data_IF_733573081073
#
_entry.id   IF_733573081073
#
_cell.length_a   1.000
_cell.length_b   1.000
_cell.length_c   1.000
_cell.angle_alpha   90.00
_cell.angle_beta   90.00
_cell.angle_gamma   90.00
#
_symmetry.space_group_name_H-M   'P 1'
#
loop_
_entity.id
_entity.type
_entity.pdbx_description
1 polymer ?
#
# COMPACT_ATOMS: atom_id res chain seq x y z
N UNK A 1 -16.26 7.47 3.26
CA UNK A 1 -15.08 7.92 2.32
C UNK A 1 -15.22 7.51 1.28
N UNK A 2 -15.57 7.76 0.26
CA UNK A 2 -15.48 6.72 -1.53
C UNK A 2 -14.11 6.51 -2.05
N UNK A 3 -13.54 5.40 -1.66
CA UNK A 3 -12.64 4.95 -2.64
C UNK A 3 -12.85 5.39 -4.02
N UNK A 4 -11.28 6.12 -4.28
CA UNK A 4 -11.63 6.54 -5.66
C UNK A 4 -11.17 5.30 -6.44
N UNK A 5 -11.87 3.84 -6.65
CA UNK A 5 -11.49 2.98 -7.38
C UNK A 5 -11.24 3.05 -8.87
N UNK A 6 -11.14 4.51 -9.45
CA UNK A 6 -11.38 4.60 -11.00
C UNK A 6 -9.99 4.95 -11.01
N UNK A 7 -9.27 5.18 -10.16
CA UNK A 7 -7.38 5.41 -10.65
C UNK A 7 -6.81 3.88 -10.57
N UNK A 8 -6.98 2.66 -9.71
CA UNK A 8 -6.65 1.30 -9.33
C UNK A 8 -6.91 0.91 -10.94
N UNK A 9 -8.20 0.94 -11.50
CA UNK A 9 -8.62 0.67 -12.90
C UNK A 9 -7.69 0.19 -13.76
N UNK A 10 -6.82 1.25 -13.83
CA UNK A 10 -5.83 2.33 -15.21
C UNK A 10 -4.83 1.28 -14.94
N UNK A 11 -4.45 0.38 -14.19
CA UNK A 11 -3.69 -0.70 -13.86
C UNK A 11 -3.94 -1.76 -14.59
N UNK A 12 -5.16 -2.25 -14.65
CA UNK A 12 -5.38 -3.41 -14.85
C UNK A 12 -5.50 -3.94 -16.66
N UNK A 13 -4.81 -2.84 -17.74
CA UNK A 13 -4.53 -3.27 -18.95
C UNK A 13 -3.00 -3.83 -18.35
N UNK A 14 -1.83 -3.50 -17.71
CA UNK A 14 -0.67 -4.08 -17.64
C UNK A 14 -0.60 -5.01 -16.81
N UNK A 15 -1.96 -5.79 -15.72
CA UNK A 15 -1.98 -6.26 -14.99
C UNK A 15 -2.21 -7.85 -16.29
N UNK A 16 -3.22 -7.30 -16.98
CA UNK A 16 -3.57 -8.14 -17.87
C UNK A 16 -3.09 -9.19 -18.62
N UNK A 17 -1.91 -8.50 -18.65
CA UNK A 17 -0.46 -9.18 -19.94
C UNK A 17 -0.05 -10.46 -19.33
N UNK A 18 0.02 -10.41 -17.93
CA UNK A 18 0.39 -11.33 -17.12
C UNK A 18 -0.81 -12.38 -16.46
N UNK A 19 -2.02 -12.18 -16.94
CA UNK A 19 -3.09 -13.27 -16.34
C UNK A 19 -3.03 -14.25 -16.10
N UNK A 20 -1.74 -15.43 -16.81
CA UNK A 20 -2.24 -16.78 -16.57
C UNK A 20 -1.17 -16.86 -15.29
N UNK A 21 0.34 -15.53 -15.00
CA UNK A 21 0.91 -16.36 -13.55
C UNK A 21 -0.65 -15.63 -12.92
N UNK A 22 -1.22 -14.42 -12.68
CA UNK A 22 -1.68 -13.98 -11.81
C UNK A 22 -3.17 -15.18 -11.53
N UNK A 23 -3.85 -15.53 -12.76
CA UNK A 23 -4.87 -16.72 -12.21
C UNK A 23 -4.00 -18.19 -11.69
N UNK A 24 -2.82 -18.29 -12.07
CA UNK A 24 -2.24 -19.41 -11.28
C UNK A 24 -1.91 -19.10 -10.13
N UNK A 25 -1.25 -18.00 -9.39
CA UNK A 25 -1.31 -17.59 -8.49
C UNK A 25 -2.21 -17.43 -7.67
N UNK A 26 -4.11 -17.28 -7.94
CA UNK A 26 -4.87 -17.33 -7.82
C UNK A 26 -5.48 -18.49 -7.44
N UNK A 27 -5.23 -19.70 -8.09
CA UNK A 27 -5.55 -21.11 -7.81
C UNK A 27 -4.44 -21.47 -6.86
N UNK A 28 -3.34 -21.48 -6.85
CA UNK A 28 -2.53 -21.67 -5.18
C UNK A 28 -2.81 -21.07 -4.36
N UNK A 29 -3.63 -19.82 -3.87
CA UNK A 29 -3.85 -19.17 -3.09
C UNK A 29 -5.45 -20.18 -2.27
N UNK A 30 -5.95 -20.22 -3.31
CA UNK A 30 -7.23 -21.14 -3.13
C UNK A 30 -6.89 -22.62 -2.33
N UNK A 31 -6.19 -23.21 -3.20
CA UNK A 31 -5.65 -24.08 -2.77
C UNK A 31 -4.83 -24.46 -1.43
N UNK A 32 -3.53 -23.92 -1.23
CA UNK A 32 -3.37 -23.04 -0.09
C UNK A 32 -4.35 -23.14 1.19
N UNK A 33 -4.93 -21.80 0.75
CA UNK A 33 -6.58 -21.92 1.84
C UNK A 33 -7.00 -22.78 2.16
N UNK A 34 -7.46 -23.89 1.20
CA UNK A 34 -8.53 -25.09 1.31
C UNK A 34 -7.34 -25.70 2.55
N UNK A 35 -6.47 -26.12 2.00
CA UNK A 35 -5.58 -26.94 2.80
C UNK A 35 -5.49 -26.76 4.41
N UNK A 36 -5.11 -25.54 4.59
CA UNK A 36 -4.72 -24.70 6.09
C UNK A 36 -6.38 -24.85 6.60
N UNK A 37 -7.69 -24.21 5.99
CA UNK A 37 -8.48 -24.36 6.46
C UNK A 37 -9.28 -25.66 7.12
N UNK A 38 -8.46 -27.14 6.52
CA UNK A 38 -8.20 -28.22 6.82
C UNK A 38 -7.61 -28.97 8.15
N UNK A 39 -6.57 -27.78 8.50
CA UNK A 39 -5.67 -28.29 9.82
C UNK A 39 -5.79 -28.21 10.94
N UNK A 40 -7.10 -27.64 11.26
CA UNK A 40 -7.88 -27.49 12.67
C UNK A 40 -8.63 -28.70 12.81
N UNK A 41 -9.37 -29.30 11.72
CA UNK A 41 -10.23 -30.87 11.78
C UNK A 41 -9.26 -31.40 12.27
N UNK A 42 -8.16 -31.69 11.61
CA UNK A 42 -6.87 -32.89 11.57
C UNK A 42 -6.43 -32.64 12.93
N UNK A 43 -6.02 -31.42 13.44
CA UNK A 43 -5.67 -31.83 14.81
C UNK A 43 -6.40 -32.13 15.61
N UNK A 44 -8.00 -31.90 15.62
CA UNK A 44 -9.52 -32.07 16.22
C UNK A 44 -9.20 -33.46 16.48
N UNK A 45 -8.89 -33.85 15.26
CA UNK A 45 -9.03 -35.81 15.27
C UNK A 45 -8.41 -36.11 16.30
N UNK A 46 -6.71 -35.77 16.37
CA UNK A 46 -5.94 -36.20 17.05
C UNK A 46 -6.35 -36.05 18.77
N UNK A 47 -7.23 -35.15 18.94
CA UNK A 47 -7.50 -35.27 20.26
C UNK A 47 -8.83 -35.98 20.41
N UNK A 48 -9.58 -36.50 19.80
CA UNK A 48 -10.75 -37.00 19.79
C UNK A 48 -10.57 -38.54 19.72
N UNK A 49 -9.59 -39.07 19.07
CA UNK A 49 -8.58 -40.33 18.97
C UNK A 49 -8.22 -40.56 20.59
N UNK A 50 -7.22 -39.73 20.87
CA UNK A 50 -6.67 -39.67 22.15
C UNK A 50 -7.68 -40.09 23.39
N UNK A 51 -8.49 -39.16 23.52
CA UNK A 51 -9.82 -39.27 24.30
C UNK A 51 -10.51 -40.47 24.59
N UNK A 52 -11.26 -40.47 23.06
CA UNK A 52 -11.70 -42.20 22.82
C UNK A 52 -10.64 -43.36 23.45
N UNK A 53 -9.23 -42.88 23.08
CA UNK A 53 -9.12 -44.90 23.41
C UNK A 53 -8.29 -44.43 25.17
N UNK A 54 -8.53 -43.37 25.49
CA UNK A 54 -8.15 -43.29 27.25
C UNK A 54 -9.34 -43.42 27.63
N UNK A 55 -10.65 -43.32 27.70
CA UNK A 55 -11.83 -43.46 28.16
C UNK A 55 -11.89 -44.80 27.88
N UNK A 56 -11.79 -45.44 26.67
CA UNK A 56 -12.43 -47.09 26.57
C UNK A 56 -11.29 -47.56 27.81
N UNK A 57 -10.27 -47.37 28.26
CA UNK A 57 -9.52 -47.74 28.89
C UNK A 57 -8.20 -48.99 28.16
N UNK A 58 -8.24 -48.59 27.07
CA UNK A 58 -7.35 -49.19 26.33
C UNK A 58 -6.36 -48.24 25.86
N UNK A 59 -4.82 -49.04 25.97
CA UNK A 59 -3.77 -48.07 25.39
C UNK A 59 -3.70 -47.34 24.20
N UNK A 60 -3.13 -45.83 24.48
CA UNK A 60 -3.22 -45.03 23.19
C UNK A 60 -2.60 -45.84 21.38
N UNK A 61 -3.53 -45.74 20.64
CA UNK A 61 -3.47 -46.13 19.31
C UNK A 61 -2.50 -45.45 18.66
N UNK A 62 -0.86 -45.43 18.77
CA UNK A 62 -0.34 -44.61 18.29
C UNK A 62 -0.29 -44.77 16.60
N UNK A 63 -0.55 -45.94 16.24
CA UNK A 63 -0.66 -46.01 14.56
C UNK A 63 -1.35 -44.87 13.67
N UNK A 64 -2.99 -45.04 14.71
CA UNK A 64 -4.20 -43.93 13.89
C UNK A 64 -3.35 -42.59 13.96
N UNK A 65 -2.87 -42.18 15.56
CA UNK A 65 -2.32 -41.13 15.34
C UNK A 65 -0.57 -40.70 14.46
N UNK A 66 -0.04 -41.17 14.36
CA UNK A 66 0.83 -41.13 13.45
C UNK A 66 0.63 -40.95 11.90
N UNK A 67 -0.69 -41.93 11.49
CA UNK A 67 -1.35 -41.69 10.30
C UNK A 67 -2.29 -40.51 9.87
N UNK A 68 -2.57 -39.67 11.51
CA UNK A 68 -3.29 -37.87 11.09
C UNK A 68 -2.00 -37.07 11.12
N UNK A 69 -0.93 -37.83 12.02
CA UNK A 69 -0.09 -36.56 12.17
C UNK A 69 1.01 -36.81 10.90
N UNK A 70 0.97 -37.95 9.98
CA UNK A 70 1.73 -37.85 8.60
C UNK A 70 0.91 -37.22 7.77
N UNK A 71 -0.35 -37.15 7.62
CA UNK A 71 -1.58 -36.34 7.16
C UNK A 71 -1.59 -35.01 7.46
N UNK A 72 -1.36 -34.53 8.00
CA UNK A 72 -1.06 -33.45 8.66
C UNK A 72 0.00 -32.53 8.30
N UNK A 73 1.09 -33.15 8.30
CA UNK A 73 2.47 -32.91 7.76
C UNK A 73 2.39 -32.44 6.32
N UNK A 74 1.92 -33.32 5.70
CA UNK A 74 1.46 -33.33 4.18
C UNK A 74 0.68 -32.41 3.71
N UNK A 75 -0.34 -32.30 4.69
CA UNK A 75 -1.12 -30.59 4.39
C UNK A 75 -0.35 -29.55 4.54
N UNK A 76 0.18 -29.76 5.94
CA UNK A 76 1.15 -27.95 5.70
C UNK A 76 2.57 -28.35 5.30
N UNK A 77 3.27 -29.35 4.65
CA UNK A 77 4.31 -29.18 3.64
C UNK A 77 4.08 -29.20 2.09
N UNK A 78 2.51 -29.51 1.32
CA UNK A 78 1.80 -28.71 0.45
C UNK A 78 0.96 -27.35 0.45
N UNK A 79 0.46 -27.19 1.73
CA UNK A 79 0.18 -25.72 2.07
C UNK A 79 1.43 -24.81 1.37
N UNK A 80 2.49 -25.12 2.00
CA UNK A 80 3.37 -24.10 2.54
C UNK A 80 4.40 -24.06 0.64
N UNK A 81 4.46 -25.16 0.23
CA UNK A 81 5.01 -25.10 -1.30
C UNK A 81 4.15 -24.22 -1.70
N UNK A 82 2.79 -24.41 -1.87
CA UNK A 82 1.72 -23.51 -2.81
C UNK A 82 1.73 -22.22 -2.57
N UNK A 83 2.35 -21.65 -1.09
CA UNK A 83 2.31 -20.33 -0.65
C UNK A 83 3.60 -19.98 -1.30
N UNK A 84 4.39 -20.49 -1.21
CA UNK A 84 5.89 -20.13 -1.73
C UNK A 84 5.46 -19.65 -3.39
N UNK A 85 5.05 -20.44 -3.51
CA UNK A 85 4.67 -20.96 -5.87
C UNK A 85 4.29 -19.69 -5.99
N UNK A 86 2.58 -19.48 -4.72
CA UNK A 86 2.03 -18.30 -5.58
C UNK A 86 2.42 -17.21 -5.15
N UNK A 87 3.47 -16.96 -4.08
CA UNK A 87 4.49 -15.73 -3.93
C UNK A 87 4.93 -15.42 -4.60
N UNK A 88 6.04 -16.51 -5.08
CA UNK A 88 6.65 -16.00 -6.75
C UNK A 88 6.16 -15.65 -7.91
N UNK A 89 4.86 -16.31 -8.20
CA UNK A 89 4.10 -15.84 -9.62
C UNK A 89 3.65 -14.53 -9.30
N UNK A 90 2.74 -14.32 -8.20
CA UNK A 90 2.36 -13.23 -7.78
C UNK A 90 3.67 -11.79 -7.95
N UNK A 91 4.71 -11.88 -7.39
CA UNK A 91 5.80 -10.99 -7.19
C UNK A 91 6.51 -10.58 -8.50
N UNK A 92 6.80 -11.92 -9.51
CA UNK A 92 7.35 -11.85 -10.60
C UNK A 92 6.13 -11.14 -11.62
N UNK A 93 4.70 -11.42 -11.44
CA UNK A 93 3.65 -11.16 -12.41
C UNK A 93 3.87 -9.21 -12.03
N UNK A 94 3.37 -9.02 -10.83
CA UNK A 94 3.41 -7.44 -10.18
C UNK A 94 4.41 -6.87 -10.86
N UNK A 95 5.98 -7.13 -10.91
CA UNK A 95 7.06 -6.82 -10.98
C UNK A 95 7.28 -6.68 -12.49
N UNK A 96 7.06 -7.79 -13.19
CA UNK A 96 6.89 -7.69 -14.44
C UNK A 96 6.39 -6.08 -14.64
N UNK A 97 4.76 -6.38 -14.53
CA UNK A 97 3.80 -5.16 -14.56
C UNK A 97 4.35 -3.59 -14.30
N UNK A 98 4.89 -3.86 -13.37
CA UNK A 98 5.50 -2.69 -13.02
C UNK A 98 6.85 -1.77 -13.99
N UNK A 99 8.04 -2.96 -14.50
CA UNK A 99 8.92 -2.72 -15.68
C UNK A 99 7.97 -2.19 -16.99
N UNK A 100 6.55 -2.67 -17.37
CA UNK A 100 6.25 -1.98 -18.53
C UNK A 100 5.56 -0.85 -18.18
N UNK A 101 5.48 -0.61 -16.54
CA UNK A 101 4.64 0.70 -16.33
C UNK A 101 5.68 1.77 -16.65
N UNK A 102 6.87 1.09 -15.90
CA UNK A 102 8.63 2.48 -15.77
C UNK A 102 8.52 2.40 -17.18
N UNK A 103 8.96 1.75 -18.08
CA UNK A 103 8.59 1.99 -19.50
C UNK A 103 7.97 3.17 -20.38
N UNK A 104 7.00 2.98 -19.79
CA UNK A 104 6.07 3.82 -20.13
C UNK A 104 6.24 5.14 -19.57
N UNK A 105 6.40 5.36 -18.47
CA UNK A 105 6.68 6.60 -17.92
C UNK A 105 8.28 7.35 -18.72
N UNK A 106 9.19 6.61 -18.55
CA UNK A 106 10.47 7.04 -19.23
C UNK A 106 10.20 7.55 -20.73
N UNK A 107 9.45 6.48 -21.60
CA UNK A 107 9.04 6.98 -22.61
C UNK A 107 8.73 7.94 -22.72
N UNK A 108 7.29 8.50 -21.84
CA UNK A 108 6.69 9.34 -21.58
C UNK A 108 7.85 10.90 -21.43
N UNK A 109 9.03 10.46 -20.71
CA UNK A 109 9.43 11.74 -20.09
C UNK A 109 10.58 12.28 -21.23
N UNK A 110 10.61 11.38 -22.32
CA UNK A 110 11.67 11.54 -23.65
C UNK A 110 10.86 11.91 -24.46
N UNK A 111 9.32 12.40 -24.39
CA UNK A 111 8.47 12.96 -25.40
C UNK A 111 7.59 14.09 -24.76
N UNK A 112 7.85 14.61 -23.93
CA UNK A 112 7.53 15.77 -22.95
C UNK A 112 8.13 16.75 -23.85
N UNK A 113 7.34 18.02 -23.97
CA UNK A 113 8.28 19.43 -24.12
C UNK A 113 8.96 19.73 -22.80
N UNK A 114 10.19 20.51 -23.34
CA UNK A 114 10.82 21.46 -22.43
C UNK A 114 10.22 22.26 -21.73
N UNK A 115 8.98 22.94 -22.17
CA UNK A 115 8.07 23.77 -21.40
C UNK A 115 7.91 23.05 -20.13
N UNK A 116 7.74 21.87 -19.95
CA UNK A 116 6.86 21.10 -19.14
C UNK A 116 7.60 20.93 -17.75
N UNK A 117 9.38 20.92 -18.12
CA UNK A 117 10.21 20.87 -16.95
C UNK A 117 10.62 22.11 -16.23
N UNK A 118 10.54 23.13 -17.23
CA UNK A 118 10.08 24.49 -16.74
C UNK A 118 9.12 25.23 -15.60
N UNK A 119 8.47 24.64 -15.85
CA UNK A 119 6.96 24.73 -15.51
C UNK A 119 6.94 23.86 -13.70
N UNK A 120 7.32 22.65 -13.87
CA UNK A 120 7.01 21.84 -12.42
C UNK A 120 8.73 21.40 -12.32
N UNK A 121 8.91 21.52 -11.26
CA UNK A 121 9.93 20.93 -10.40
C UNK A 121 10.51 19.79 -10.74
N UNK A 122 11.74 19.40 -10.99
CA UNK A 122 12.50 18.38 -11.06
C UNK A 122 12.26 17.06 -10.26
N UNK A 123 12.33 17.57 -8.86
CA UNK A 123 12.12 16.84 -8.03
C UNK A 123 10.37 16.22 -7.24
N UNK A 124 9.60 16.52 -8.09
CA UNK A 124 8.58 16.30 -8.53
C UNK A 124 7.94 15.63 -9.09
N UNK A 125 8.87 15.60 -10.27
CA UNK A 125 8.62 14.70 -11.14
C UNK A 125 9.53 12.95 -11.53
N UNK A 126 10.85 13.42 -10.18
CA UNK A 126 11.92 12.29 -9.78
C UNK A 126 11.05 11.42 -9.27
N UNK A 127 10.05 12.22 -8.07
CA UNK A 127 9.39 11.46 -7.03
C UNK A 127 8.33 10.43 -7.37
N UNK A 128 7.56 11.27 -8.97
CA UNK A 128 6.50 10.31 -9.65
C UNK A 128 7.32 9.22 -9.71
N UNK A 129 8.44 9.09 -10.49
CA UNK A 129 9.34 7.53 -11.25
C UNK A 129 9.51 7.29 -10.05
N UNK A 130 10.06 7.14 -9.40
CA UNK A 130 10.50 7.15 -8.26
C UNK A 130 9.82 6.00 -6.93
N UNK A 131 9.45 7.34 -5.90
CA UNK A 131 8.29 7.07 -4.89
C UNK A 131 7.35 6.88 -4.97
N UNK A 132 6.43 6.93 -6.45
CA UNK A 132 5.26 7.10 -6.50
C UNK A 132 4.64 5.12 -6.95
N UNK A 133 5.93 5.41 -7.94
CA UNK A 133 5.96 3.56 -8.30
C UNK A 133 6.05 2.37 -7.36
N UNK A 134 7.16 3.37 -6.57
CA UNK A 134 7.58 2.05 -5.47
C UNK A 134 6.19 2.03 -4.17
N UNK A 135 5.53 2.82 -4.65
CA UNK A 135 4.05 3.30 -3.58
C UNK A 135 3.08 2.13 -4.26
N UNK A 136 3.37 2.17 -5.18
CA UNK A 136 2.03 1.39 -5.91
C UNK A 136 2.18 -0.16 -6.09
N UNK A 137 3.97 -0.48 -6.71
CA UNK A 137 4.08 -1.76 -6.63
C UNK A 137 4.02 -2.45 -5.08
N UNK A 138 4.74 -1.94 -3.95
CA UNK A 138 4.55 -2.42 -2.94
C UNK A 138 2.76 -2.46 -2.14
N UNK A 139 2.60 -1.81 -2.78
CA UNK A 139 0.56 -1.91 -2.56
C UNK A 139 0.02 -2.56 -3.11
N UNK A 140 0.34 -3.30 -3.98
CA UNK A 140 -0.26 -4.58 -5.34
C UNK A 140 0.32 -5.29 -4.47
N UNK A 141 1.47 -5.87 -4.10
CA UNK A 141 2.50 -7.37 -3.25
C UNK A 141 1.45 -7.54 -2.21
N UNK A 142 1.44 -6.77 -1.49
CA UNK A 142 0.53 -6.92 -0.16
C UNK A 142 -0.31 -7.10 -0.05
N UNK A 143 -1.05 -5.61 -0.94
CA UNK A 143 -2.93 -5.83 -1.06
C UNK A 143 -3.49 -6.83 -1.10
N UNK A 144 -3.08 -6.92 -2.59
CA UNK A 144 -3.71 -8.17 -3.63
C UNK A 144 -3.71 -9.78 -2.58
N UNK A 145 -2.68 -9.91 -2.19
CA UNK A 145 -2.49 -11.31 -1.41
C UNK A 145 -2.86 -11.31 -0.66
N UNK A 146 -3.18 -10.10 0.06
CA UNK A 146 -3.75 -10.25 1.55
C UNK A 146 -5.31 -10.00 1.85
N UNK A 147 -5.40 -9.61 0.76
CA UNK A 147 -7.35 -9.41 0.64
C UNK A 147 -7.77 -10.63 0.20
N UNK A 148 -7.18 -11.14 -0.81
CA UNK A 148 -7.62 -12.72 -1.12
C UNK A 148 -7.41 -13.47 -0.07
N UNK A 149 -6.80 -13.98 0.60
CA UNK A 149 -6.25 -14.72 1.76
C UNK A 149 -6.93 -14.33 3.32
N UNK A 150 -7.54 -13.00 3.47
CA UNK A 150 -8.62 -12.51 4.33
C UNK A 150 -9.99 -13.24 3.94
N UNK A 151 -10.52 -13.13 2.50
CA UNK A 151 -11.60 -13.54 1.90
C UNK A 151 -11.82 -14.66 2.20
N UNK A 152 -10.87 -15.56 1.34
CA UNK A 152 -11.06 -17.27 1.16
C UNK A 152 -10.86 -17.98 2.61
N UNK A 153 -9.88 -17.34 4.15
CA UNK A 153 -9.86 -17.58 4.75
C UNK A 153 -10.84 -17.38 5.97
N UNK A 154 -11.60 -16.22 5.30
CA UNK A 154 -13.15 -15.65 6.72
C UNK A 154 -14.14 -16.94 5.79
N UNK A 155 -14.13 -16.90 4.92
CA UNK A 155 -15.23 -17.71 4.10
C UNK A 155 -14.96 -19.32 4.49
N UNK A 156 -13.71 -19.76 4.61
CA UNK A 156 -13.61 -21.37 4.41
C UNK A 156 -13.87 -21.57 6.10
N UNK A 157 -13.23 -20.71 7.36
CA UNK A 157 -13.66 -20.48 8.20
C UNK A 157 -15.11 -20.72 9.06
N UNK A 158 -15.59 -19.75 8.36
CA UNK A 158 -16.85 -19.64 8.78
C UNK A 158 -17.79 -20.94 8.19
N UNK A 159 -17.62 -21.61 6.89
CA UNK A 159 -17.92 -22.66 6.34
C UNK A 159 -17.66 -23.74 7.28
N UNK A 160 -16.95 -23.99 7.69
CA UNK A 160 -15.68 -25.15 8.94
C UNK A 160 -17.05 -25.22 9.78
N UNK A 161 -17.20 -24.04 10.58
CA UNK A 161 -17.65 -23.79 11.53
C UNK A 161 -19.08 -24.03 11.74
N UNK A 162 -19.73 -23.69 10.54
CA UNK A 162 -21.34 -24.37 9.87
C UNK A 162 -21.37 -25.44 10.01
N UNK A 163 -20.37 -26.37 8.96
CA UNK A 163 -20.00 -28.21 9.22
C UNK A 163 -20.25 -28.41 10.31
N UNK A 164 -19.78 -28.07 11.48
CA UNK A 164 -19.27 -29.00 12.85
C UNK A 164 -20.56 -28.44 13.56
N UNK A 165 -21.28 -27.23 13.90
CA UNK A 165 -22.22 -27.13 14.73
C UNK A 165 -22.60 -26.14 14.39
N UNK A 166 -23.93 -25.39 13.58
CA UNK A 166 -24.75 -24.21 13.03
C UNK A 166 -24.86 -23.39 14.64
N UNK A 167 -25.16 -23.95 15.79
CA UNK A 167 -25.72 -23.13 16.49
C UNK A 167 -24.39 -22.24 17.04
N UNK A 168 -23.48 -22.78 17.11
CA UNK A 168 -21.89 -22.43 18.00
C UNK A 168 -21.67 -21.44 16.64
N UNK A 169 -21.79 -21.93 15.64
CA UNK A 169 -21.44 -20.98 14.61
C UNK A 169 -21.87 -19.51 14.96
N UNK A 170 -23.53 -19.41 14.96
CA UNK A 170 -24.50 -18.40 14.76
C UNK A 170 -24.03 -17.57 16.40
N UNK A 171 -23.61 -18.49 17.19
CA UNK A 171 -22.77 -17.59 18.48
C UNK A 171 -21.81 -16.75 18.39
N UNK A 172 -20.71 -17.26 17.63
CA UNK A 172 -19.69 -17.00 17.10
C UNK A 172 -20.00 -15.56 16.54
N UNK A 173 -20.73 -16.06 15.57
CA UNK A 173 -21.10 -14.54 14.67
C UNK A 173 -21.19 -13.56 16.24
N UNK A 174 -21.88 -13.46 16.49
CA UNK A 174 -22.24 -12.49 17.45
C UNK A 174 -20.97 -11.90 18.33
N UNK A 175 -19.69 -12.87 18.64
CA UNK A 175 -18.42 -12.28 18.99
C UNK A 175 -17.92 -11.80 17.82
N UNK A 176 -18.02 -11.70 16.71
CA UNK A 176 -17.16 -11.13 15.77
C UNK A 176 -17.79 -10.09 14.89
N UNK A 177 -19.20 -9.51 15.48
CA UNK A 177 -19.94 -8.55 15.23
C UNK A 177 -19.49 -7.67 16.88
N UNK A 178 -19.28 -8.18 17.71
CA UNK A 178 -18.67 -7.32 18.65
C UNK A 178 -17.49 -6.49 18.30
N UNK A 179 -16.50 -7.80 17.97
CA UNK A 179 -15.07 -7.09 17.69
C UNK A 179 -15.07 -6.06 16.24
N UNK A 180 -16.05 -6.25 15.71
CA UNK A 180 -16.70 -5.13 14.86
C UNK A 180 -16.82 -3.55 15.08
N UNK A 181 -17.91 -4.04 16.08
CA UNK A 181 -18.05 -2.81 16.50
C UNK A 181 -17.35 -2.27 17.67
N UNK A 182 -16.73 -2.31 17.86
CA UNK A 182 -15.67 -1.97 18.89
C UNK A 182 -14.52 -1.46 18.33
N UNK A 183 -14.11 -2.42 17.03
CA UNK A 183 -13.00 -1.78 16.27
C UNK A 183 -13.71 -0.56 15.49
N UNK A 184 -14.65 -0.37 15.11
CA UNK A 184 -14.88 0.76 14.26
C UNK A 184 -15.26 1.97 15.68
N UNK A 185 -15.87 1.75 16.91
CA UNK A 185 -15.79 3.02 17.83
C UNK A 185 -14.68 3.36 18.12
N UNK A 186 -13.03 2.56 18.75
CA UNK A 186 -11.69 3.05 18.25
C UNK A 186 -11.77 3.69 17.45
N UNK A 187 -11.80 2.88 16.31
CA UNK A 187 -10.86 4.08 14.80
C UNK A 187 -11.75 5.17 15.30
N UNK A 188 -13.51 5.65 15.00
CA UNK A 188 -13.92 6.92 14.87
C UNK A 188 -13.31 7.92 16.06
N UNK A 189 -12.78 7.56 17.59
CA UNK A 189 -12.37 7.97 18.36
C UNK A 189 -11.45 8.24 18.20
N UNK A 190 -10.42 7.28 17.80
CA UNK A 190 -8.85 8.19 17.56
C UNK A 190 -8.70 8.38 16.40
N UNK A 191 -9.27 8.53 14.97
CA UNK A 191 -8.76 9.38 14.22
C UNK A 191 -8.81 10.82 14.23
N UNK A 192 -9.37 11.49 14.94
CA UNK A 192 -9.30 12.67 15.08
C UNK A 192 -8.18 13.25 15.97
N UNK A 193 -7.65 12.33 17.02
CA UNK A 193 -6.75 12.29 17.65
C UNK A 193 -5.27 12.35 17.01
N UNK A 194 -5.37 11.17 15.97
CA UNK A 194 -4.39 11.33 14.61
C UNK A 194 -4.14 12.76 14.02
N UNK A 195 -5.12 12.95 13.50
CA UNK A 195 -5.33 14.45 12.80
C UNK A 195 -4.69 15.77 13.84
N UNK A 196 -5.06 15.43 15.11
CA UNK A 196 -4.45 16.88 16.07
C UNK A 196 -3.07 16.39 16.18
N UNK A 197 -2.66 15.00 16.59
CA UNK A 197 -0.94 15.01 16.54
C UNK A 197 -0.25 15.03 15.16
N UNK A 198 -1.13 14.79 14.05
CA UNK A 198 -0.04 15.31 12.36
C UNK A 198 -0.12 16.37 12.70
N UNK A 199 -1.07 17.37 12.75
CA UNK A 199 -1.00 18.89 12.80
C UNK A 199 0.25 19.23 14.18
N UNK A 200 0.14 19.13 15.32
CA UNK A 200 1.41 19.39 15.93
C UNK A 200 2.50 18.52 15.62
N UNK A 201 2.41 17.58 14.82
CA UNK A 201 3.93 17.17 13.96
C UNK A 201 4.47 18.34 13.17
N UNK A 202 3.32 19.02 12.26
CA UNK A 202 3.43 19.97 11.55
C UNK A 202 4.07 21.43 12.00
N UNK A 203 3.22 21.74 13.12
CA UNK A 203 3.79 23.01 13.67
C UNK A 203 5.20 22.89 14.16
N UNK A 204 5.51 21.46 14.85
CA UNK A 204 6.84 20.98 15.24
C UNK A 204 8.03 21.45 14.36
N UNK A 205 7.44 20.51 13.34
CA UNK A 205 8.25 20.65 11.66
C UNK A 205 8.69 22.48 11.06
N UNK A 206 7.90 23.02 11.44
CA UNK A 206 7.82 24.20 10.84
C UNK A 206 8.49 24.85 11.96
N UNK A 207 8.65 24.94 13.47
CA UNK A 207 9.26 25.70 14.32
C UNK A 207 11.03 25.19 14.48
N UNK A 208 11.21 23.92 14.11
CA UNK A 208 12.60 23.38 13.33
C UNK A 208 13.15 24.04 12.46
N UNK A 209 12.43 23.83 11.31
CA UNK A 209 12.66 24.35 9.88
C UNK A 209 12.88 25.91 10.06
N UNK A 210 12.31 26.78 10.63
CA UNK A 210 12.25 28.21 10.91
C UNK A 210 13.70 28.67 11.91
N UNK A 211 13.83 28.00 12.96
CA UNK A 211 15.09 27.79 13.55
C UNK A 211 16.37 27.44 12.82
N UNK A 212 16.47 26.62 12.09
CA UNK A 212 17.40 26.01 10.86
C UNK A 212 17.65 26.94 10.21
N UNK A 213 16.54 27.87 9.56
CA UNK A 213 16.67 28.97 8.37
C UNK A 213 17.31 30.06 9.05
N UNK A 214 16.81 30.25 10.17
CA UNK A 214 16.99 31.90 11.38
C UNK A 214 17.86 31.17 12.02
N UNK A 215 19.09 30.43 11.56
CA UNK A 215 19.76 29.96 12.87
C UNK A 215 20.89 31.26 12.96
N UNK A 216 21.75 32.25 11.99
CA UNK A 216 22.37 33.05 12.31
C UNK A 216 22.16 33.86 13.16
N UNK A 217 20.94 34.31 12.69
CA UNK A 217 19.86 35.55 13.32
C UNK A 217 19.60 35.32 14.77
N UNK A 218 19.33 34.30 14.63
CA UNK A 218 18.98 33.57 16.44
C UNK A 218 20.16 33.79 17.10
N UNK A 219 21.47 33.29 16.66
CA UNK A 219 23.13 33.36 17.67
C UNK A 219 23.45 34.65 17.27
N UNK A 220 23.03 35.30 16.23
CA UNK A 220 23.20 36.71 16.12
C UNK A 220 22.88 37.80 17.51
N UNK A 221 21.59 37.85 17.36
CA UNK A 221 20.78 38.35 18.37
C UNK A 221 20.15 37.67 19.85
N UNK A 222 21.13 36.70 20.70
CA UNK A 222 21.36 36.21 21.46
C UNK A 222 19.38 35.25 21.99
N UNK A 223 19.06 34.85 20.85
CA UNK A 223 17.51 34.50 21.14
C UNK A 223 17.29 33.13 21.31
N UNK A 224 18.88 32.07 21.14
CA UNK A 224 18.39 31.02 21.46
C UNK A 224 17.37 30.16 22.85
N UNK A 225 17.57 30.38 23.76
CA UNK A 225 16.29 30.52 24.89
C UNK A 225 15.02 30.55 24.59
N UNK A 226 15.10 31.59 23.72
CA UNK A 226 13.45 31.54 23.00
C UNK A 226 13.13 30.39 21.98
N UNK A 227 14.11 30.52 21.19
CA UNK A 227 13.97 29.14 20.47
C UNK A 227 13.50 27.93 20.94
N UNK A 228 14.04 28.14 21.93
CA UNK A 228 14.16 26.46 22.64
C UNK A 228 13.02 26.60 23.35
N UNK A 229 12.45 28.05 24.00
CA UNK A 229 11.00 27.47 24.60
C UNK A 229 10.25 27.34 23.84
N UNK A 230 10.19 27.75 22.19
CA UNK A 230 8.97 27.61 21.33
C UNK A 230 8.89 26.13 20.91
N UNK A 231 10.61 25.34 20.58
CA UNK A 231 10.09 24.17 20.44
C UNK A 231 9.42 23.32 21.54
N UNK A 232 10.14 23.36 22.41
CA UNK A 232 9.32 23.12 23.57
C UNK A 232 7.99 22.76 23.85
N UNK A 233 7.69 23.87 24.28
CA UNK A 233 6.10 24.11 23.73
C UNK A 233 5.35 23.27 22.18
N UNK A 234 5.75 23.75 21.53
CA UNK A 234 5.10 22.15 20.13
C UNK A 234 5.55 20.79 20.49
N UNK A 235 6.85 20.59 20.92
CA UNK A 235 7.14 19.40 21.56
C UNK A 235 6.22 18.52 22.20
N UNK A 236 6.02 20.03 23.63
CA UNK A 236 5.23 19.43 24.87
C UNK A 236 3.85 18.81 24.00
N UNK A 237 2.77 19.71 23.03
CA UNK A 237 1.90 19.61 22.41
C UNK A 237 1.86 18.18 21.22
N UNK A 238 2.51 18.34 20.86
CA UNK A 238 2.71 16.87 19.99
C UNK A 238 2.87 15.73 20.94
N UNK A 239 3.90 15.63 21.99
CA UNK A 239 3.39 14.81 22.64
C UNK A 239 2.20 14.38 23.84
N UNK A 240 1.67 15.37 24.09
CA UNK A 240 0.35 14.98 24.69
C UNK A 240 -0.58 14.47 23.50
N UNK A 241 -0.85 15.09 22.66
CA UNK A 241 -1.64 14.76 21.22
C UNK A 241 -1.47 13.31 20.82
N UNK A 242 -0.17 13.04 20.43
CA UNK A 242 0.53 11.40 20.60
C UNK A 242 0.20 10.63 21.34
N UNK A 243 0.32 10.97 22.54
CA UNK A 243 0.15 9.80 23.69
C UNK A 243 -2.10 9.72 23.79
N UNK A 244 -2.36 10.40 23.75
CA UNK A 244 -4.13 10.38 23.44
C UNK A 244 -4.59 9.75 22.48
N UNK A 245 -3.39 9.73 21.05
CA UNK A 245 -3.95 8.99 20.06
C UNK A 245 -3.39 7.58 19.75
N UNK A 246 -2.27 7.82 20.23
CA UNK A 246 -1.31 6.26 20.86
C UNK A 246 -2.55 5.27 22.12
N UNK A 247 -2.56 6.00 22.67
CA UNK A 247 -3.03 5.16 23.72
C UNK A 247 -4.57 4.82 23.47
N UNK A 248 -5.16 5.89 22.93
CA UNK A 248 -6.78 4.99 22.24
C UNK A 248 -6.75 4.10 21.45
N UNK A 249 -5.77 4.23 20.36
CA UNK A 249 -5.35 3.38 19.23
C UNK A 249 -5.12 1.59 19.86
N UNK A 250 -3.89 1.92 21.06
CA UNK A 250 -3.62 0.82 21.76
C UNK A 250 -4.67 0.30 22.21
N UNK A 251 -5.70 0.49 22.35
CA UNK A 251 -6.88 -0.13 23.21
C UNK A 251 -7.85 -1.35 22.51
N UNK A 252 -7.51 -1.06 20.83
CA UNK A 252 -8.34 -1.87 19.78
C UNK A 252 -7.72 -3.10 20.00
N UNK A 253 -6.34 -3.89 20.43
CA UNK A 253 -6.35 -4.92 20.34
C UNK A 253 -6.38 -5.55 22.05
N UNK A 254 -6.28 -5.06 22.88
CA UNK A 254 -6.68 -5.95 24.21
C UNK A 254 -8.13 -5.73 24.59
N UNK A 255 -8.79 -5.12 23.69
CA UNK A 255 -10.66 -4.68 23.60
C UNK A 255 -11.28 -6.22 22.96
N UNK A 256 -10.34 -5.73 21.47
CA UNK A 256 -10.73 -6.93 20.19
C UNK A 256 -10.33 -8.36 20.84
N UNK A 257 -9.17 -8.74 21.65
CA UNK A 257 -8.75 -9.44 22.49
C UNK A 257 -9.79 -9.85 23.29
N UNK A 258 -10.17 -9.40 24.50
CA UNK A 258 -10.95 -9.49 25.70
C UNK A 258 -12.29 -10.09 25.13
N UNK A 259 -13.06 -9.68 24.21
CA UNK A 259 -14.20 -9.93 23.72
C UNK A 259 -14.08 -11.17 23.46
N UNK A 260 -12.79 -11.31 22.35
CA UNK A 260 -12.38 -12.89 21.83
C UNK A 260 -12.49 -13.54 22.98
N UNK A 261 -11.63 -13.55 23.90
CA UNK A 261 -11.12 -14.68 25.02
C UNK A 261 -12.76 -14.28 25.83
N UNK A 262 -13.80 -14.29 26.24
CA UNK A 262 -15.08 -13.90 26.55
C UNK A 262 -15.97 -14.78 25.79
N UNK A 263 -15.89 -14.93 24.51
CA UNK A 263 -16.42 -15.50 23.56
C UNK A 263 -16.23 -16.59 23.57
N UNK A 264 -14.95 -16.99 23.73
CA UNK A 264 -14.20 -18.65 23.55
C UNK A 264 -14.90 -18.95 24.71
N UNK A 265 -14.40 -18.33 25.85
CA UNK A 265 -15.11 -19.15 26.90
C UNK A 265 -16.97 -19.78 26.83
N UNK A 266 -17.43 -18.85 26.62
CA UNK A 266 -18.67 -18.86 26.19
C UNK A 266 -19.28 -20.25 25.41
N UNK A 267 -18.28 -20.41 23.95
CA UNK A 267 -18.44 -21.85 23.11
C UNK A 267 -17.99 -22.46 23.46
N UNK A 268 -16.61 -22.80 24.49
CA UNK A 268 -16.09 -23.58 24.84
C UNK A 268 -17.37 -24.16 26.65
N UNK A 269 -18.18 -23.42 26.55
CA UNK A 269 -18.50 -23.74 28.02
C UNK A 269 -20.21 -24.59 27.26
N UNK A 270 -20.66 -24.03 25.97
CA UNK A 270 -21.69 -24.97 25.14
C UNK A 270 -21.45 -25.58 24.40
N UNK A 271 -19.88 -26.00 23.71
CA UNK A 271 -19.42 -26.87 23.09
C UNK A 271 -18.78 -28.16 23.86
N UNK A 272 -18.85 -27.78 25.37
CA UNK A 272 -18.55 -29.04 26.38
C UNK A 272 -20.04 -29.90 26.77
N UNK A 273 -20.86 -29.06 26.71
CA UNK A 273 -22.33 -29.49 26.99
C UNK A 273 -22.88 -30.22 25.82
N UNK A 274 -22.17 -30.02 24.57
CA UNK A 274 -22.55 -30.39 23.17
C UNK A 274 -22.06 -31.74 23.13
N UNK A 275 -19.92 -31.95 23.61
CA UNK A 275 -19.43 -33.18 23.54
C UNK A 275 -20.20 -33.91 24.63
N UNK A 276 -20.84 -33.12 26.09
CA UNK A 276 -21.28 -34.15 26.70
C UNK A 276 -22.20 -35.30 26.59
N UNK A 277 -23.49 -34.52 26.05
CA UNK A 277 -24.94 -35.40 25.10
C UNK A 277 -24.12 -36.04 23.94
N UNK A 278 -22.86 -35.96 23.26
CA UNK A 278 -22.23 -36.72 22.80
C UNK A 278 -22.93 -36.18 20.48
N UNK A 279 -23.52 -35.10 20.77
CA UNK A 279 -23.72 -33.92 19.54
C UNK A 279 -22.59 -33.71 18.68
N UNK A 280 -21.44 -33.59 19.26
CA UNK A 280 -19.99 -33.11 18.58
C UNK A 280 -18.55 -33.73 19.58
N UNK A 281 -17.74 -34.51 18.92
CA UNK A 281 -16.20 -34.78 19.77
C UNK A 281 -15.92 -33.66 19.84
N UNK A 282 -14.90 -34.22 21.04
CA UNK A 282 -13.84 -32.98 21.96
C UNK A 282 -13.27 -31.97 20.93
N UNK A 283 -12.88 -32.96 20.15
CA UNK A 283 -11.69 -32.55 19.17
C UNK A 283 -12.51 -31.68 17.96
N UNK A 284 -13.51 -31.78 18.00
CA UNK A 284 -14.71 -30.72 16.92
C UNK A 284 -14.40 -29.43 17.94
N UNK A 285 -14.57 -29.08 19.11
CA UNK A 285 -14.57 -28.49 19.74
C UNK A 285 -13.07 -27.52 20.23
N UNK A 286 -12.29 -28.65 20.30
CA UNK A 286 -10.77 -27.54 19.76
C UNK A 286 -10.90 -27.02 18.03
N UNK A 287 -11.33 -27.84 17.42
CA UNK A 287 -11.04 -27.39 15.84
C UNK A 287 -12.08 -25.85 15.66
N UNK A 288 -13.14 -26.07 16.23
CA UNK A 288 -14.24 -24.55 16.60
C UNK A 288 -13.12 -23.28 16.96
N UNK A 289 -12.72 -23.97 18.18
CA UNK A 289 -12.06 -22.49 19.07
C UNK A 289 -10.86 -21.67 18.09
N UNK A 290 -9.90 -22.96 17.57
CA UNK A 290 -9.11 -23.06 16.18
C UNK A 290 -9.87 -21.55 15.38
N UNK A 291 -10.94 -21.95 14.73
CA UNK A 291 -11.61 -21.36 13.46
C UNK A 291 -11.94 -20.01 14.41
N UNK A 292 -12.44 -19.80 15.35
CA UNK A 292 -12.82 -18.32 15.84
C UNK A 292 -11.52 -17.70 15.76
N UNK A 293 -10.62 -18.32 16.23
CA UNK A 293 -8.96 -17.26 15.72
C UNK A 293 -8.91 -16.99 14.29
N UNK A 294 -8.59 -17.88 13.68
CA UNK A 294 -8.64 -17.53 12.58
C UNK A 294 -9.47 -16.34 11.42
N UNK A 295 -10.74 -16.69 11.67
CA UNK A 295 -11.56 -15.19 11.75
C UNK A 295 -11.09 -13.64 12.14
N UNK A 296 -10.51 -14.09 13.47
CA UNK A 296 -10.32 -12.54 14.16
C UNK A 296 -8.88 -11.79 13.47
N UNK A 297 -7.86 -12.78 13.06
CA UNK A 297 -6.76 -12.36 12.71
C UNK A 297 -7.07 -11.11 11.39
N UNK A 298 -7.70 -11.43 10.35
CA UNK A 298 -7.79 -10.32 9.28
C UNK A 298 -8.24 -9.30 9.36
N UNK A 299 -9.20 -9.53 10.69
CA UNK A 299 -10.03 -8.04 10.79
C UNK A 299 -8.84 -7.20 11.83
N UNK A 300 -7.67 -7.60 12.74
CA UNK A 300 -6.67 -6.16 12.83
C UNK A 300 -5.77 -5.53 11.49
N UNK A 301 -6.04 -6.59 10.36
CA UNK A 301 -5.07 -6.38 9.40
C UNK A 301 -5.70 -5.50 8.56
N UNK A 302 -7.11 -5.47 8.22
CA UNK A 302 -7.84 -4.68 7.51
C UNK A 302 -8.14 -3.02 7.57
N UNK A 303 -7.39 -2.68 8.39
CA UNK A 303 -7.16 -1.00 8.58
C UNK A 303 -5.48 -0.09 8.48
N UNK A 304 -4.62 -1.52 8.77
CA UNK A 304 -3.53 -1.21 7.55
C UNK A 304 -3.49 -1.57 6.09
N UNK A 305 -4.41 -2.14 5.59
CA UNK A 305 -4.84 -2.57 4.18
C UNK A 305 -5.61 -0.76 3.28
N UNK A 306 -6.21 -0.35 4.13
CA UNK A 306 -7.13 0.36 4.14
C UNK A 306 -6.09 1.88 3.63
N UNK A 307 -4.88 1.96 4.46
CA UNK A 307 -3.87 3.09 4.68
C UNK A 307 -2.93 2.89 3.32
N UNK A 308 -2.57 1.53 3.26
CA UNK A 308 -1.96 1.47 1.99
C UNK A 308 -2.94 1.53 0.39
N UNK A 309 -4.05 1.03 0.78
CA UNK A 309 -4.72 1.29 -0.87
C UNK A 309 -5.09 3.12 -1.49
N UNK A 310 -5.19 3.59 0.14
CA UNK A 310 -5.43 5.52 -0.12
C UNK A 310 -4.10 5.85 -0.60
N UNK A 311 -2.78 5.33 -0.06
CA UNK A 311 -1.96 6.25 -0.66
C UNK A 311 -1.45 5.25 -1.96
N UNK A 312 -1.39 4.33 -2.21
CA UNK A 312 -1.48 3.97 -3.76
C UNK A 312 -2.38 3.99 -4.65
N UNK A 313 -3.71 4.51 -4.24
CA UNK A 313 -4.43 4.95 -5.69
C UNK A 313 -4.24 6.85 -5.58
N UNK A 314 -3.52 7.32 -4.38
CA UNK A 314 -2.89 9.05 -4.54
C UNK A 314 -1.72 8.92 -6.11
N UNK A 315 -0.66 7.60 -5.72
CA UNK A 315 0.01 7.54 -6.59
C UNK A 315 0.00 7.27 -7.50
N UNK A 316 -1.06 6.37 -8.07
CA UNK A 316 -1.76 6.00 -8.96
C UNK A 316 -2.16 7.23 -9.92
N UNK A 317 -3.21 8.03 -8.98
CA UNK A 317 -3.51 9.18 -9.86
C UNK A 317 -2.50 10.27 -10.59
N UNK A 318 -1.38 10.53 -9.71
CA UNK A 318 -0.42 10.99 -10.01
C UNK A 318 0.60 10.52 -11.32
N UNK A 319 1.15 9.64 -11.09
CA UNK A 319 1.63 8.94 -12.54
C UNK A 319 0.49 8.70 -13.36
N UNK A 320 -0.50 8.62 -13.49
CA UNK A 320 -1.27 8.22 -15.01
C UNK A 320 -1.64 9.86 -15.25
N UNK A 321 -1.61 10.78 -14.41
CA UNK A 321 -1.82 12.03 -14.83
C UNK A 321 -0.49 12.56 -15.44
N UNK A 322 0.22 12.33 -14.97
CA UNK A 322 1.73 12.79 -15.65
C UNK A 322 2.41 11.84 -17.05
N UNK A 323 1.27 10.26 -17.27
CA UNK A 323 1.22 9.87 -18.56
C UNK A 323 0.15 10.53 -19.31
N UNK A 324 -0.87 11.12 -18.96
CA UNK A 324 -1.89 11.94 -19.86
C UNK A 324 -1.08 13.58 -20.47
N UNK A 325 -0.26 13.64 -19.92
CA UNK A 325 0.20 15.13 -20.09
C UNK A 325 0.37 15.14 -22.03
N UNK A 326 0.70 16.24 -21.90
CA UNK A 326 0.52 16.42 -23.69
C UNK A 326 1.80 16.63 -23.94
N UNK A 327 2.22 15.61 -25.27
CA UNK A 327 3.61 15.21 -25.58
C UNK A 327 3.69 16.21 -26.71
N UNK A 328 5.27 16.35 -27.07
CA UNK A 328 5.52 17.76 -27.99
C UNK A 328 4.94 16.64 -29.76
N UNK A 329 4.27 17.57 -30.17
CA UNK A 329 3.80 16.90 -31.54
C UNK A 329 5.41 16.31 -32.46
N UNK A 330 5.13 15.48 -33.17
CA UNK A 330 5.85 15.00 -33.71
C UNK A 330 6.19 15.53 -35.25
N UNK A 331 7.25 16.22 -35.35
CA UNK A 331 7.35 16.91 -36.41
C UNK A 331 7.73 16.42 -37.97
N UNK A 332 6.02 16.59 -38.11
CA UNK A 332 5.83 15.45 -39.70
C UNK A 332 6.68 16.27 -40.62
N UNK A 333 7.61 16.80 -40.43
CA UNK A 333 8.45 17.83 -41.50
C UNK A 333 10.10 17.44 -41.36
N UNK A 334 10.39 16.70 -40.54
CA UNK A 334 11.46 16.06 -40.34
C UNK A 334 12.15 15.48 -41.43
N UNK A 335 12.67 16.33 -42.94
CA UNK A 335 12.76 15.75 -43.78
C UNK A 335 14.76 15.35 -43.43
N UNK A 336 15.21 14.68 -44.02
CA UNK A 336 16.69 14.17 -43.47
C UNK A 336 17.49 15.50 -43.45
N UNK A 337 18.59 15.02 -42.37
CA UNK A 337 18.77 16.70 -42.05
C UNK A 337 20.10 16.58 -43.54
N UNK A 338 20.35 17.73 -44.03
CA UNK A 338 20.58 18.09 -45.27
C UNK A 338 22.47 17.31 -45.11
N UNK A 339 23.23 16.88 -46.17
CA UNK A 339 24.26 16.05 -46.06
C UNK A 339 25.27 17.60 -46.08
N UNK A 340 25.00 18.47 -45.87
CA UNK A 340 25.97 19.88 -45.45
C UNK A 340 25.33 20.83 -44.95
N UNK A 341 25.93 21.25 -43.79
CA UNK A 341 24.99 22.15 -43.24
C UNK A 341 26.23 23.87 -43.17
N UNK A 342 25.92 24.25 -44.34
CA UNK A 342 26.66 26.17 -44.33
C UNK A 342 26.84 26.27 -42.83
N UNK A 343 26.22 26.56 -42.05
CA UNK A 343 26.54 27.27 -40.66
C UNK A 343 25.70 28.60 -40.53
N UNK A 344 25.31 29.25 -41.44
CA UNK A 344 24.35 30.15 -41.51
C UNK A 344 23.57 29.79 -40.73
N UNK A 345 22.77 31.01 -39.60
CA UNK A 345 21.95 31.47 -38.48
C UNK A 345 20.89 32.82 -38.94
N UNK A 346 20.06 32.63 -39.53
CA UNK A 346 19.22 33.85 -39.77
C UNK A 346 17.88 33.63 -38.68
N UNK A 347 17.67 34.85 -37.96
CA UNK A 347 16.39 35.02 -37.31
C UNK A 347 15.87 36.24 -38.40
N UNK A 348 14.12 35.62 -38.60
CA UNK A 348 13.36 36.94 -39.02
C UNK A 348 12.23 37.27 -38.75
N UNK A 349 12.09 38.52 -37.87
CA UNK A 349 10.83 38.92 -37.03
C UNK A 349 10.33 37.90 -36.16
N UNK A 350 11.60 37.28 -35.51
CA UNK A 350 11.07 36.49 -34.26
C UNK A 350 10.47 37.16 -32.81
N UNK A 351 9.35 36.74 -32.63
CA UNK A 351 8.77 36.54 -31.51
C UNK A 351 8.43 35.59 -30.74
N UNK A 352 8.46 36.12 -28.96
CA UNK A 352 8.47 34.81 -28.68
C UNK A 352 8.72 35.29 -26.72
N UNK A 353 7.52 34.69 -26.06
CA UNK A 353 7.19 34.92 -24.77
C UNK A 353 6.61 33.36 -24.14
N UNK A 354 7.10 33.51 -23.10
CA UNK A 354 6.74 32.12 -21.83
C UNK A 354 5.34 32.16 -21.37
N UNK A 355 4.84 33.62 -21.42
CA UNK A 355 3.31 33.84 -20.67
C UNK A 355 2.81 34.78 -22.13
N UNK A 356 1.96 34.58 -22.42
CA UNK A 356 1.34 35.33 -23.25
C UNK A 356 1.20 37.14 -22.57
N UNK A 357 1.65 37.26 -21.26
CA UNK A 357 0.89 38.59 -20.69
C UNK A 357 2.40 39.28 -21.00
N UNK A 358 3.69 38.74 -20.76
CA UNK A 358 4.63 39.34 -21.06
C UNK A 358 5.93 38.58 -22.43
N UNK A 359 5.63 39.49 -22.76
CA UNK A 359 6.27 39.59 -24.55
C UNK A 359 8.08 39.64 -24.35
N UNK A 360 8.82 37.97 -24.60
CA UNK A 360 10.42 38.60 -23.90
C UNK A 360 11.00 39.21 -25.24
N UNK A 361 10.71 38.41 -26.33
CA UNK A 361 11.27 38.98 -27.66
C UNK A 361 10.29 39.03 -28.73
N UNK A 362 10.44 40.99 -29.51
CA UNK A 362 9.44 41.46 -30.49
C UNK A 362 10.10 42.08 -31.46
N UNK A 363 9.92 41.38 -32.62
CA UNK A 363 10.33 41.21 -33.74
C UNK A 363 11.94 41.45 -34.11
N UNK A 364 13.00 39.95 -33.54
CA UNK A 364 14.17 40.31 -33.59
C UNK A 364 14.40 39.70 -34.79
N UNK A 365 15.71 40.83 -35.59
CA UNK A 365 16.42 40.20 -37.07
C UNK A 365 17.52 40.10 -36.81
N UNK A 366 18.55 39.11 -36.90
CA UNK A 366 19.95 38.69 -36.83
C UNK A 366 20.12 37.90 -37.93
N UNK A 367 21.01 37.94 -38.16
CA UNK A 367 21.93 37.34 -39.17
C UNK A 367 23.37 37.09 -38.56
N UNK A 368 23.52 35.62 -38.70
CA UNK A 368 25.29 34.96 -38.18
C UNK A 368 25.68 34.17 -39.44
N UNK A 369 27.04 34.89 -39.89
CA UNK A 369 27.45 34.39 -41.01
C UNK A 369 28.22 32.81 -40.52
N UNK A 370 28.08 31.94 -41.30
CA UNK A 370 29.37 30.69 -40.93
C UNK A 370 30.40 31.13 -40.18
N UNK A 371 31.15 30.72 -39.49
CA UNK A 371 32.22 30.99 -38.90
C UNK A 371 32.60 32.34 -38.02
N UNK A 372 31.34 32.89 -38.09
CA UNK A 372 31.54 34.24 -36.88
C UNK A 372 31.39 34.09 -35.69
N UNK A 373 31.79 34.27 -34.74
CA UNK A 373 31.71 34.43 -33.05
C UNK A 373 30.63 35.81 -32.95
N UNK A 374 29.48 35.76 -32.42
CA UNK A 374 28.83 36.54 -32.01
C UNK A 374 28.62 36.61 -30.95
N UNK A 375 28.87 37.46 -29.93
CA UNK A 375 28.50 37.84 -28.33
C UNK A 375 26.84 38.61 -28.40
N UNK A 376 26.18 37.93 -27.03
CA UNK A 376 25.20 37.90 -26.75
C UNK A 376 24.99 39.19 -25.79
N UNK A 377 24.77 40.36 -25.19
CA UNK A 377 25.30 40.65 -24.05
C UNK A 377 23.47 41.78 -23.85
N UNK A 378 23.46 41.88 -22.80
CA UNK A 378 22.75 42.45 -22.23
C UNK A 378 22.21 42.53 -20.64
N UNK A 379 21.45 42.82 -20.19
CA UNK A 379 20.84 43.09 -18.58
C UNK A 379 20.34 41.61 -18.01
N UNK A 380 20.44 41.46 -16.88
CA UNK A 380 19.77 39.99 -16.61
C UNK A 380 18.31 40.01 -17.09
N UNK A 381 17.73 38.23 -17.60
CA UNK A 381 16.27 38.62 -17.70
C UNK A 381 15.89 38.94 -18.75
N UNK A 382 16.73 39.92 -19.60
CA UNK A 382 16.17 40.57 -21.29
C UNK A 382 16.16 38.96 -22.21
N UNK A 383 16.61 37.78 -22.01
CA UNK A 383 16.22 36.26 -22.99
C UNK A 383 17.33 35.85 -24.09
N UNK A 384 18.71 36.25 -23.36
CA UNK A 384 19.64 35.92 -24.23
C UNK A 384 19.92 34.80 -23.64
N UNK A 385 19.50 33.77 -22.71
CA UNK A 385 19.68 32.38 -23.00
C UNK A 385 18.45 31.71 -23.68
N UNK A 386 17.36 32.51 -23.58
CA UNK A 386 15.99 31.94 -24.49
C UNK A 386 15.94 32.06 -26.21
N UNK A 387 17.11 33.28 -26.46
CA UNK A 387 17.43 33.59 -27.46
C UNK A 387 17.92 31.79 -28.47
N UNK A 388 18.96 31.63 -27.97
CA UNK A 388 19.93 30.27 -28.16
C UNK A 388 19.18 28.89 -27.90
N UNK A 389 18.04 29.05 -26.99
CA UNK A 389 17.48 27.68 -26.92
C UNK A 389 15.90 27.90 -27.96
N UNK A 390 15.66 28.67 -28.50
CA UNK A 390 14.69 29.00 -29.75
C UNK A 390 14.79 28.50 -31.23
N UNK A 391 15.93 27.50 -31.68
CA UNK A 391 16.38 26.61 -32.42
C UNK A 391 15.72 26.03 -32.95
#
# INVERSE_FOLDING_TARGET
MKMNTTGMRRLIPYLKKYRFKITGAILLIVAASCLIALSPTLEGMITTQLFQDVTAGHGVDFTVIYRIVATLLLVYVTGAICNCSYQFLLTDAIQSAMVDLRNDVESKIRRLPIAYFDQHPLGDTMSRVTNDMETISNALQQSFAQILNAILGLTLAVAMMFSIQWKMALASMLIIIGSVVISKMIVKKSQPLFEKQQNSLGSLSGVVQESFTGFNEIKLFGKQEDALADFMAANSELCQNGFKAQFISGLMSPLVSFITYVGIGCIAIMGALYALSGVIAVGQLQAFIRYIWQVNQPLSQMTQLSSALQSSAAAVHRVFEFLNEEEEPEDERCQAAPEHVEGNVTFENVHFSYTPEKPLLQGLNARVESGQMVAIVGPTGVGKTTLINLR
#
